data_IF_853046661638
#
_entry.id   IF_853046661638
#
_cell.length_a   1.000
_cell.length_b   1.000
_cell.length_c   1.000
_cell.angle_alpha   90.00
_cell.angle_beta   90.00
_cell.angle_gamma   90.00
#
_symmetry.space_group_name_H-M   'P 1'
#
loop_
_entity.id
_entity.type
_entity.pdbx_description
1 polymer ?
#
# COMPACT_ATOMS: atom_id res chain seq x y z
N UNK A 1 -18.04 1.11 17.15
CA UNK A 1 -16.79 1.54 17.52
C UNK A 1 -16.05 0.48 17.32
N UNK A 2 -15.77 -0.20 17.98
CA UNK A 2 -14.86 -1.80 17.91
C UNK A 2 -14.67 -2.09 16.73
N UNK A 3 -15.83 -1.97 15.25
CA UNK A 3 -15.35 -2.32 14.47
C UNK A 3 -14.60 -1.55 13.50
N UNK A 4 -14.95 -0.46 13.27
CA UNK A 4 -13.59 0.63 12.58
C UNK A 4 -12.11 0.62 13.26
N UNK A 5 -12.01 0.47 14.72
CA UNK A 5 -11.05 0.13 15.17
C UNK A 5 -10.43 -1.44 14.90
N UNK A 6 -11.09 -2.55 14.89
CA UNK A 6 -10.72 -3.42 13.90
C UNK A 6 -10.46 -3.46 12.28
N UNK A 7 -10.95 -3.13 11.77
CA UNK A 7 -10.55 -3.08 10.25
C UNK A 7 -9.58 -2.17 10.08
N UNK A 8 -9.37 -1.05 10.76
CA UNK A 8 -8.29 -0.07 11.06
C UNK A 8 -6.81 -0.78 11.51
N UNK A 9 -6.73 -2.26 12.11
CA UNK A 9 -5.57 -2.62 12.88
C UNK A 9 -5.51 -3.53 11.01
N UNK A 10 -6.72 -4.48 10.91
CA UNK A 10 -6.36 -5.32 9.91
C UNK A 10 -5.99 -4.25 8.61
N UNK A 11 -6.18 -3.42 8.10
CA UNK A 11 -5.75 -2.46 7.14
C UNK A 11 -4.05 -2.59 7.50
N UNK A 12 -4.17 -1.64 8.82
CA UNK A 12 -2.57 -1.52 8.90
C UNK A 12 -1.26 -2.41 9.14
N UNK A 13 -1.91 -4.26 9.07
CA UNK A 13 -1.38 -5.42 8.98
C UNK A 13 -1.19 -5.70 7.70
N UNK A 14 -2.18 -5.47 6.78
CA UNK A 14 -1.97 -5.45 5.10
C UNK A 14 -0.84 -4.92 4.88
N UNK A 15 -0.85 -3.31 4.94
CA UNK A 15 -0.32 -2.17 4.37
C UNK A 15 1.37 -2.40 4.86
N UNK A 16 1.59 -3.34 5.93
CA UNK A 16 2.99 -3.31 6.42
C UNK A 16 3.20 -4.83 5.52
N UNK A 17 2.33 -5.58 5.36
CA UNK A 17 2.91 -7.18 4.41
C UNK A 17 3.18 -6.34 2.94
N UNK A 18 2.39 -5.44 2.72
CA UNK A 18 2.09 -4.63 1.07
C UNK A 18 3.63 -4.06 1.22
N UNK A 19 4.14 -3.39 1.72
CA UNK A 19 5.50 -2.70 2.25
C UNK A 19 6.42 -3.45 2.41
N UNK A 20 6.68 -4.76 2.90
CA UNK A 20 7.34 -5.95 2.86
C UNK A 20 7.98 -6.85 1.19
N UNK A 21 6.49 -6.90 0.83
CA UNK A 21 6.38 -7.57 -0.51
C UNK A 21 7.16 -6.74 -1.83
N UNK A 22 6.80 -5.01 -1.36
CA UNK A 22 7.49 -4.43 -2.37
C UNK A 22 8.98 -3.57 -1.94
N UNK A 23 9.42 -3.97 -1.44
CA UNK A 23 10.97 -3.94 -0.94
C UNK A 23 11.50 -5.37 -1.29
N UNK A 24 10.95 -6.35 -1.01
CA UNK A 24 11.44 -8.14 -2.14
C UNK A 24 10.40 -7.71 -3.46
N UNK A 25 10.79 -9.11 -4.21
CA UNK A 25 10.40 -9.27 -5.60
C UNK A 25 8.99 -10.31 -5.29
N UNK A 26 8.21 -10.07 -4.31
CA UNK A 26 7.04 -10.94 -4.34
C UNK A 26 5.73 -10.01 -4.89
N UNK A 27 4.65 -11.07 -5.21
CA UNK A 27 3.56 -10.70 -6.07
C UNK A 27 2.84 -9.86 -5.42
N UNK A 28 2.97 -8.52 -5.37
CA UNK A 28 1.73 -7.08 -5.24
C UNK A 28 0.47 -7.72 -5.05
N UNK A 29 -0.05 -7.91 -6.32
CA UNK A 29 -1.58 -7.95 -6.26
C UNK A 29 -1.86 -9.22 -5.50
N UNK A 30 -2.48 -10.24 -4.55
CA UNK A 30 -3.06 -10.49 -3.99
C UNK A 30 -3.17 -9.84 -3.02
N UNK A 31 -1.87 -8.79 -2.29
CA UNK A 31 -2.05 -8.34 -1.20
C UNK A 31 -2.68 -6.93 -1.19
N UNK A 32 -2.83 -6.16 -2.08
CA UNK A 32 -3.76 -5.08 -2.84
C UNK A 32 -5.02 -5.45 -2.72
N UNK A 33 -5.56 -6.89 -3.41
CA UNK A 33 -6.79 -7.53 -2.82
C UNK A 33 -7.33 -7.57 -1.68
N UNK A 34 -6.62 -8.25 -0.91
CA UNK A 34 -6.87 -8.09 0.55
C UNK A 34 -7.10 -6.71 1.02
N UNK A 35 -5.95 -5.67 0.75
CA UNK A 35 -5.79 -4.57 1.87
C UNK A 35 -7.63 -4.18 1.19
N UNK A 36 -8.16 -3.90 -0.17
CA UNK A 36 -9.25 -3.65 -0.55
C UNK A 36 -10.63 -4.58 0.06
N UNK A 37 -10.36 -5.30 0.47
CA UNK A 37 -11.35 -6.43 0.83
C UNK A 37 -11.50 -5.83 2.45
N UNK A 38 -10.12 -5.35 2.76
CA UNK A 38 -10.15 -4.74 4.34
C UNK A 38 -10.56 -3.44 4.89
N UNK A 39 -11.18 -2.99 3.34
CA UNK A 39 -11.77 -1.51 2.90
C UNK A 39 -10.17 -0.75 3.54
N UNK A 40 -9.36 -1.04 3.09
CA UNK A 40 -7.95 -0.11 2.68
C UNK A 40 -8.48 1.20 2.02
N UNK A 41 -8.06 2.16 1.66
CA UNK A 41 -8.34 3.14 1.06
C UNK A 41 -7.50 3.21 -0.35
N UNK A 42 -8.35 3.61 -1.44
CA UNK A 42 -6.90 3.66 -2.43
C UNK A 42 -5.66 4.55 -1.87
N UNK A 43 -5.62 5.52 -1.23
CA UNK A 43 -5.14 6.68 -0.44
C UNK A 43 -3.78 5.76 0.25
N UNK A 44 -3.89 4.94 1.15
CA UNK A 44 -3.43 4.03 2.18
C UNK A 44 -2.61 2.89 1.90
N UNK A 45 -3.23 3.03 0.50
CA UNK A 45 -2.60 1.96 -0.55
C UNK A 45 -1.20 2.80 -1.14
N UNK A 46 -1.18 3.46 -2.16
CA UNK A 46 -0.54 4.20 -2.81
C UNK A 46 0.61 4.95 -2.06
N UNK A 47 0.44 5.35 -0.66
CA UNK A 47 1.32 5.90 0.38
C UNK A 47 2.31 4.67 0.84
N UNK A 48 1.69 3.58 1.06
CA UNK A 48 2.31 2.31 1.61
C UNK A 48 3.30 2.27 0.29
N UNK A 49 2.69 2.01 -1.03
CA UNK A 49 3.87 1.46 -2.05
C UNK A 49 4.81 3.12 -2.43
N UNK A 50 4.29 3.87 -2.34
CA UNK A 50 4.99 5.17 -2.24
C UNK A 50 6.34 5.45 -1.42
N UNK A 51 6.11 5.14 -0.03
CA UNK A 51 6.95 4.62 0.74
C UNK A 51 8.11 3.83 0.76
N UNK A 52 8.14 3.02 -0.29
CA UNK A 52 9.07 2.06 -0.65
C UNK A 52 9.66 1.90 -2.38
N UNK A 53 8.66 2.57 -3.24
CA UNK A 53 9.02 2.85 -4.44
C UNK A 53 9.63 4.46 -4.88
N UNK A 54 9.16 4.88 -3.54
CA UNK A 54 9.25 6.87 -4.08
C UNK A 54 7.96 7.15 -5.02
N UNK A 55 8.42 8.41 -5.53
CA UNK A 55 7.42 8.76 -6.63
C UNK A 55 8.24 9.18 -7.85
N UNK A 56 7.54 8.42 -8.96
CA UNK A 56 8.22 8.71 -10.51
C UNK A 56 8.28 10.49 -10.41
N UNK A 57 9.55 11.30 -10.47
CA UNK A 57 9.86 12.12 -10.64
C UNK A 57 9.68 12.48 -12.27
N UNK A 58 9.08 13.18 -12.95
CA UNK A 58 9.05 12.81 -14.45
C UNK A 58 10.65 13.70 -14.43
N UNK A 59 11.72 12.90 -15.50
CA UNK A 59 12.91 14.23 -16.01
C UNK A 59 12.21 15.13 -17.29
N UNK A 60 12.33 16.21 -16.80
CA UNK A 60 12.12 16.95 -17.80
C UNK A 60 13.15 17.81 -18.26
N UNK A 61 13.30 16.92 -19.44
CA UNK A 61 14.55 17.02 -20.39
C UNK A 61 14.42 18.14 -21.34
N UNK A 62 15.14 19.49 -21.11
CA UNK A 62 15.22 20.85 -21.12
C UNK A 62 16.51 20.33 -22.56
N UNK A 63 15.77 20.25 -23.76
CA UNK A 63 16.68 20.46 -24.59
C UNK A 63 16.19 21.18 -25.94
#
# INVERSE_FOLDING_TARGET
ELRKERDNERVKDILSKLKKAAEGNDNLMPIIVDAVKAYGTLGEICDALREVFGEYQPVSTIG
#
